data_IF_682955488921
#
_entry.id   IF_682955488921
#
_cell.length_a   1.000
_cell.length_b   1.000
_cell.length_c   1.000
_cell.angle_alpha   90.00
_cell.angle_beta   90.00
_cell.angle_gamma   90.00
#
_symmetry.space_group_name_H-M   'P 1'
#
loop_
_entity.id
_entity.type
_entity.pdbx_description
1 polymer ?
#
# COMPACT_ATOMS: atom_id res chain seq x y z
N UNK A 1 72.35 -3.16 4.55
CA UNK A 1 71.29 -3.52 4.45
C UNK A 1 70.46 -2.47 5.80
N UNK A 2 69.56 -1.71 5.60
CA UNK A 2 68.72 -0.95 6.54
C UNK A 2 67.83 -0.16 5.36
N UNK A 3 66.50 -0.43 4.76
CA UNK A 3 65.70 0.26 4.30
C UNK A 3 65.08 0.81 4.93
N UNK A 4 64.84 2.45 5.24
CA UNK A 4 64.63 3.65 6.09
C UNK A 4 62.88 3.57 5.27
N UNK A 5 61.62 2.81 6.36
CA UNK A 5 60.08 3.81 5.87
C UNK A 5 60.24 5.13 6.21
N UNK A 6 59.11 5.62 5.65
CA UNK A 6 58.41 6.72 5.87
C UNK A 6 58.43 7.77 4.64
N UNK A 7 56.89 7.13 3.81
CA UNK A 7 55.95 8.11 2.99
C UNK A 7 55.08 9.06 3.70
N UNK A 8 55.39 9.69 3.87
CA UNK A 8 55.11 11.51 4.30
C UNK A 8 53.76 11.31 3.83
N UNK A 9 52.50 11.36 4.22
CA UNK A 9 51.47 12.21 4.02
C UNK A 9 50.49 12.07 5.31
N UNK A 10 50.95 13.28 6.13
CA UNK A 10 49.50 13.25 7.56
C UNK A 10 49.64 14.89 7.37
N UNK A 11 47.95 14.96 7.54
CA UNK A 11 48.09 16.37 8.44
C UNK A 11 47.72 17.56 7.07
N UNK A 12 46.40 17.65 6.62
CA UNK A 12 46.17 19.18 6.30
C UNK A 12 44.57 18.93 6.32
N UNK A 13 43.92 18.93 7.27
CA UNK A 13 42.78 19.64 7.11
C UNK A 13 41.33 18.64 6.53
N UNK A 14 40.84 17.53 7.02
CA UNK A 14 39.29 17.54 6.70
C UNK A 14 38.50 18.04 7.41
N UNK A 15 38.24 19.59 6.54
CA UNK A 15 37.32 20.22 6.82
C UNK A 15 35.73 19.62 6.17
N UNK A 16 34.77 19.65 8.07
CA UNK A 16 33.42 19.94 7.58
C UNK A 16 32.81 19.80 6.48
N UNK A 17 33.39 18.40 5.34
CA UNK A 17 32.24 18.13 4.59
C UNK A 17 31.55 17.72 5.39
N UNK A 18 30.41 18.59 5.47
CA UNK A 18 28.88 17.92 5.37
C UNK A 18 28.25 17.11 5.18
N UNK A 19 27.73 16.63 6.03
CA UNK A 19 26.71 15.37 5.88
C UNK A 19 25.62 15.62 4.69
N UNK A 20 26.16 15.28 3.78
CA UNK A 20 25.22 15.53 2.40
C UNK A 20 24.58 13.89 2.32
N UNK A 21 24.13 13.62 3.10
CA UNK A 21 22.93 11.97 3.33
C UNK A 21 22.58 11.91 4.18
N UNK A 22 21.98 12.72 5.28
CA UNK A 22 20.40 12.22 5.78
C UNK A 22 19.64 12.67 4.72
N UNK A 23 19.21 12.90 3.96
CA UNK A 23 18.00 12.66 3.47
C UNK A 23 16.72 12.04 3.79
N UNK A 24 16.52 12.50 5.15
CA UNK A 24 15.43 11.87 6.10
C UNK A 24 13.79 11.78 5.27
N UNK A 25 13.97 11.01 5.09
CA UNK A 25 12.26 10.25 4.32
C UNK A 25 11.51 10.62 5.28
N UNK A 26 10.64 10.91 4.99
CA UNK A 26 9.46 11.33 5.67
C UNK A 26 8.93 9.40 6.20
N UNK A 27 8.94 9.15 7.58
CA UNK A 27 8.94 7.96 8.68
C UNK A 27 7.33 8.25 8.45
N UNK A 28 6.50 7.22 7.27
CA UNK A 28 5.01 7.26 7.70
C UNK A 28 4.95 5.75 8.66
N UNK A 29 4.01 6.02 9.73
CA UNK A 29 3.27 5.23 10.79
C UNK A 29 2.65 4.10 9.72
N UNK A 30 2.24 3.20 10.35
CA UNK A 30 1.15 2.11 9.92
C UNK A 30 -0.07 2.72 10.70
N UNK A 31 -1.35 2.32 10.77
CA UNK A 31 -2.66 2.90 11.48
C UNK A 31 -2.80 1.46 12.51
N UNK A 32 -2.54 0.28 12.14
CA UNK A 32 -2.07 -0.28 13.37
C UNK A 32 -1.20 0.05 14.35
N UNK A 33 -1.85 -0.93 15.80
CA UNK A 33 -0.86 -0.30 16.32
C UNK A 33 0.12 -1.28 16.76
N UNK A 34 1.39 -1.57 16.85
CA UNK A 34 2.51 -1.95 16.65
C UNK A 34 2.56 -3.35 17.74
N UNK A 35 1.39 -3.35 19.20
CA UNK A 35 1.24 -3.86 20.29
C UNK A 35 0.93 -4.84 19.45
N UNK A 36 -0.17 -4.87 18.74
CA UNK A 36 -0.87 -6.04 17.94
C UNK A 36 -0.33 -6.51 16.83
N UNK A 37 1.03 -6.46 16.60
CA UNK A 37 1.57 -7.35 15.53
C UNK A 37 2.77 -7.67 16.03
N UNK A 38 2.89 -9.22 15.93
CA UNK A 38 4.30 -9.96 15.87
C UNK A 38 5.43 -9.71 14.73
N UNK A 39 6.38 -9.19 15.13
CA UNK A 39 7.19 -8.34 13.82
C UNK A 39 8.23 -9.80 13.07
N UNK A 40 8.02 -10.97 13.40
CA UNK A 40 8.22 -12.76 13.23
C UNK A 40 7.53 -12.61 11.93
N UNK A 41 6.43 -12.89 12.49
CA UNK A 41 5.43 -13.52 11.84
C UNK A 41 4.55 -12.55 10.49
N UNK A 42 4.95 -11.29 10.80
CA UNK A 42 3.97 -10.04 9.71
C UNK A 42 4.59 -9.64 8.95
N UNK A 43 4.17 -9.43 8.06
CA UNK A 43 5.14 -8.48 7.01
C UNK A 43 3.87 -7.36 6.70
N UNK A 44 4.64 -6.47 6.55
CA UNK A 44 4.07 -5.01 6.43
C UNK A 44 4.28 -4.42 4.77
N UNK A 45 3.39 -3.78 4.05
CA UNK A 45 3.75 -3.44 3.12
C UNK A 45 2.70 -1.78 2.61
N UNK A 46 3.10 -0.96 2.03
CA UNK A 46 2.48 -0.24 1.40
C UNK A 46 3.18 0.71 0.31
N UNK A 47 1.82 0.93 -0.17
CA UNK A 47 2.14 2.48 -1.05
C UNK A 47 1.92 3.75 -1.46
N UNK A 48 2.41 4.57 -1.16
CA UNK A 48 2.26 5.81 -0.48
C UNK A 48 1.96 6.69 -2.08
N UNK A 49 0.97 7.66 -1.97
CA UNK A 49 1.18 8.94 -2.76
C UNK A 49 0.55 8.24 -3.89
N UNK A 50 -0.54 7.17 -4.12
CA UNK A 50 -0.92 6.68 -5.14
C UNK A 50 -1.75 7.52 -6.37
N UNK A 51 -1.67 7.40 -7.29
CA UNK A 51 -3.10 8.36 -8.20
C UNK A 51 -4.01 7.28 -8.32
N UNK A 52 -4.40 7.03 -7.11
CA UNK A 52 -6.22 6.58 -7.36
C UNK A 52 -7.14 6.93 -6.42
N UNK A 53 -8.12 6.92 -6.69
CA UNK A 53 -9.40 7.36 -6.22
C UNK A 53 -9.10 6.40 -4.74
N UNK A 54 -9.37 7.25 -3.26
CA UNK A 54 -8.94 6.86 -2.23
C UNK A 54 -10.35 6.07 -1.64
N UNK A 55 -11.31 6.21 -2.58
CA UNK A 55 -12.70 5.72 -2.18
C UNK A 55 -12.85 4.50 -2.70
N UNK A 56 -12.30 4.59 -3.89
CA UNK A 56 -12.31 2.96 -4.47
C UNK A 56 -11.32 1.95 -4.12
N UNK A 57 -9.97 2.51 -3.94
CA UNK A 57 -8.92 1.92 -3.36
C UNK A 57 -9.87 1.32 -1.76
N UNK A 58 -10.79 2.02 -1.02
CA UNK A 58 -11.26 1.55 0.39
C UNK A 58 -12.18 0.43 0.03
N UNK A 59 -13.01 0.60 -0.89
CA UNK A 59 -14.06 -0.59 -0.82
C UNK A 59 -13.09 -1.94 -0.76
N UNK A 60 -11.67 -1.82 -2.07
CA UNK A 60 -11.08 -2.94 -2.12
C UNK A 60 -10.33 -3.74 -0.61
N UNK A 61 -9.89 -2.49 -0.48
CA UNK A 61 -9.32 -2.70 0.79
C UNK A 61 -9.78 -3.76 2.10
N UNK A 62 -11.28 -3.25 2.24
CA UNK A 62 -12.57 -3.64 3.18
C UNK A 62 -13.22 -5.00 2.87
N UNK A 63 -12.52 -4.79 0.88
CA UNK A 63 -12.93 -6.69 0.90
C UNK A 63 -11.94 -7.13 0.79
N UNK A 64 -10.69 -6.78 0.77
CA UNK A 64 -9.60 -8.11 0.99
C UNK A 64 -9.21 -8.12 2.17
N UNK A 65 -9.68 -7.99 2.66
CA UNK A 65 -9.26 -7.68 4.77
C UNK A 65 -9.89 -9.18 5.16
N UNK A 66 -9.08 -10.10 5.35
CA UNK A 66 -9.66 -11.62 6.06
C UNK A 66 -9.13 -12.43 4.98
N UNK A 67 -9.26 -11.71 3.64
CA UNK A 67 -8.95 -13.26 2.89
C UNK A 67 -7.18 -13.70 3.17
N UNK A 68 -7.13 -15.11 2.28
CA UNK A 68 -5.89 -15.73 2.05
C UNK A 68 -5.35 -14.88 1.23
N UNK A 69 -3.99 -14.59 0.47
CA UNK A 69 -2.85 -13.98 -0.29
C UNK A 69 -3.06 -14.61 -1.29
N UNK A 70 -3.22 -15.95 -1.68
CA UNK A 70 -4.16 -16.53 -2.35
C UNK A 70 -5.60 -16.17 -3.35
N UNK A 71 -6.26 -16.12 -2.47
CA UNK A 71 -7.61 -15.77 -2.73
C UNK A 71 -7.71 -13.79 -2.84
N UNK A 72 -7.16 -13.60 -2.42
CA UNK A 72 -7.55 -11.82 -2.76
C UNK A 72 -6.52 -11.46 -3.82
N UNK A 73 -5.37 -12.04 -4.26
CA UNK A 73 -4.41 -11.98 -5.63
C UNK A 73 -5.91 -12.26 -7.02
N UNK A 74 -5.90 -13.66 -6.28
CA UNK A 74 -7.65 -13.99 -7.35
C UNK A 74 -8.60 -13.26 -7.82
N UNK A 75 -9.06 -12.83 -6.62
CA UNK A 75 -10.00 -11.64 -6.46
C UNK A 75 -9.89 -10.35 -7.44
N UNK A 76 -8.68 -9.76 -7.06
CA UNK A 76 -8.05 -8.51 -8.33
C UNK A 76 -8.10 -8.47 -9.38
N UNK A 77 -7.47 -9.83 -9.63
CA UNK A 77 -7.18 -10.71 -11.05
C UNK A 77 -8.82 -10.41 -12.18
N UNK A 78 -9.78 -10.95 -11.10
CA UNK A 78 -10.91 -11.41 -11.45
C UNK A 78 -11.60 -9.97 -11.61
N UNK A 79 -11.41 -8.89 -10.77
CA UNK A 79 -11.91 -7.62 -10.86
C UNK A 79 -11.39 -6.96 -11.73
N UNK A 80 -10.21 -7.25 -12.09
CA UNK A 80 -9.17 -6.72 -13.46
C UNK A 80 -9.91 -6.90 -14.72
N UNK A 81 -10.30 -8.40 -14.39
CA UNK A 81 -11.11 -8.40 -15.95
C UNK A 81 -12.34 -8.67 -16.14
N UNK A 82 -13.34 -7.41 -14.88
CA UNK A 82 -14.56 -7.49 -14.71
C UNK A 82 -15.37 -8.38 -14.57
N UNK A 83 -15.01 -9.99 -14.15
CA UNK A 83 -15.80 -10.77 -13.86
C UNK A 83 -16.18 -10.94 -12.42
N UNK A 84 -15.58 -10.39 -11.71
CA UNK A 84 -15.97 -9.95 -10.20
C UNK A 84 -16.27 -8.62 -9.96
N UNK A 85 -17.28 -8.20 -9.74
CA UNK A 85 -17.79 -7.01 -8.68
C UNK A 85 -17.09 -6.68 -7.55
N UNK A 86 -16.86 -5.44 -7.05
CA UNK A 86 -16.00 -4.87 -6.06
C UNK A 86 -17.20 -4.57 -5.22
N UNK A 87 -17.81 -4.69 -3.93
CA UNK A 87 -18.57 -4.10 -3.51
C UNK A 87 -18.86 -2.87 -3.09
N UNK A 88 -19.59 -2.49 -3.32
CA UNK A 88 -19.25 -0.99 -2.84
C UNK A 88 -20.42 -0.45 -1.34
N UNK A 89 -20.02 -0.28 -0.69
CA UNK A 89 -21.01 0.03 1.40
C UNK A 89 -20.59 1.19 1.37
N UNK A 90 -19.74 1.97 1.47
CA UNK A 90 -19.49 3.23 2.48
C UNK A 90 -19.93 4.12 1.04
N UNK A 91 -19.12 4.26 -0.28
CA UNK A 91 -19.19 5.18 -1.18
C UNK A 91 -20.37 5.06 -2.58
N UNK A 92 -21.18 4.47 -2.25
CA UNK A 92 -22.66 3.82 -3.18
C UNK A 92 -23.18 4.87 -3.73
N UNK A 93 -23.63 5.75 -3.16
CA UNK A 93 -24.15 7.37 -3.66
C UNK A 93 -24.51 7.10 -5.33
N UNK A 94 -25.16 7.00 -6.07
CA UNK A 94 -25.42 6.69 -7.18
C UNK A 94 -24.80 5.76 -7.64
N UNK A 95 -24.55 4.78 -7.54
CA UNK A 95 -23.54 3.34 -7.95
C UNK A 95 -24.71 2.33 -7.87
N UNK A 96 -25.09 2.16 -9.30
CA UNK A 96 -26.02 1.02 -9.78
C UNK A 96 -26.02 -0.47 -9.37
N UNK A 97 -26.91 -1.22 -9.24
CA UNK A 97 -26.80 -2.66 -8.40
C UNK A 97 -26.47 -3.02 -9.43
N UNK A 98 -25.67 -4.27 -8.89
CA UNK A 98 -25.24 -5.56 -9.32
C UNK A 98 -25.28 -6.71 -8.90
N UNK A 99 -25.60 -7.90 -9.59
CA UNK A 99 -26.17 -9.46 -9.36
C UNK A 99 -25.02 -9.91 -8.86
N UNK A 100 -24.64 -10.79 -7.59
CA UNK A 100 -23.66 -11.74 -7.00
C UNK A 100 -23.02 -10.76 -6.01
N UNK A 101 -23.46 -9.42 -5.36
CA UNK A 101 -22.89 -9.20 -4.79
C UNK A 101 -23.32 -9.61 -3.06
N UNK A 102 -23.23 -10.23 -2.35
CA UNK A 102 -24.07 -11.16 -1.02
C UNK A 102 -24.88 -9.93 -0.53
N UNK A 103 -23.69 -9.42 0.57
CA UNK A 103 -23.63 -8.21 1.80
C UNK A 103 -24.21 -7.04 0.84
N UNK A 104 -23.88 -6.64 -0.47
CA UNK A 104 -24.68 -5.80 -0.63
C UNK A 104 -25.26 -5.21 -2.23
N UNK A 105 -25.98 -4.12 -2.01
CA UNK A 105 -26.54 -4.60 -3.73
C UNK A 105 -26.06 -3.55 -4.76
N UNK A 106 -24.97 -2.56 -4.43
CA UNK A 106 -24.27 -1.82 -5.49
C UNK A 106 -22.92 -2.33 -5.21
N UNK A 107 -22.34 -2.23 -7.04
CA UNK A 107 -20.77 -2.48 -6.79
C UNK A 107 -20.62 -1.72 -8.39
N UNK A 108 -19.05 -1.62 -8.50
CA UNK A 108 -18.26 -1.78 -9.61
C UNK A 108 -16.82 -2.46 -10.01
N UNK A 109 -16.20 -2.11 -11.10
CA UNK A 109 -15.21 -3.04 -11.48
C UNK A 109 -14.06 -1.56 -10.96
N UNK A 110 -13.29 -1.44 -10.30
CA UNK A 110 -12.45 -0.09 -10.17
C UNK A 110 -10.96 -0.71 -10.58
N UNK A 111 -10.62 -1.23 -11.58
CA UNK A 111 -9.72 -1.38 -12.40
C UNK A 111 -8.10 -0.96 -12.18
N UNK A 112 -8.47 0.11 -11.83
CA UNK A 112 -7.52 1.38 -11.72
C UNK A 112 -6.27 1.02 -10.49
N UNK A 113 -7.73 1.16 -9.39
CA UNK A 113 -7.28 0.91 -7.80
C UNK A 113 -6.94 -0.70 -7.75
N UNK A 114 -7.41 -1.74 -8.00
CA UNK A 114 -7.33 -3.44 -8.53
C UNK A 114 -5.53 -3.37 -8.54
N UNK A 115 -5.28 -2.79 -9.82
CA UNK A 115 -3.97 -2.87 -10.45
C UNK A 115 -3.08 -1.93 -9.34
N UNK A 116 -3.43 -1.22 -8.58
CA UNK A 116 -2.15 -1.02 -7.69
C UNK A 116 -2.36 -1.62 -6.59
N UNK A 117 -3.26 -2.08 -5.55
CA UNK A 117 -3.27 -3.11 -4.77
C UNK A 117 -2.78 -4.08 -5.03
N UNK A 118 -2.64 -4.75 -6.52
CA UNK A 118 -2.12 -5.98 -6.88
C UNK A 118 -0.84 -5.99 -6.47
N UNK A 119 -0.20 -4.93 -7.36
CA UNK A 119 1.34 -4.51 -7.19
C UNK A 119 1.69 -4.59 -5.58
N UNK A 120 1.34 -4.17 -4.76
CA UNK A 120 1.22 -3.82 -3.46
C UNK A 120 1.09 -5.15 -2.88
N UNK A 121 0.07 -6.02 -2.82
CA UNK A 121 -0.08 -7.04 -2.37
C UNK A 121 1.44 -8.10 -3.10
N UNK A 122 1.96 -8.26 -4.23
CA UNK A 122 2.89 -8.84 -5.12
C UNK A 122 3.99 -8.63 -4.16
N UNK A 123 4.45 -7.29 -3.54
CA UNK A 123 5.59 -6.52 -3.05
C UNK A 123 5.54 -7.24 -1.45
N UNK A 124 4.25 -7.35 -1.19
CA UNK A 124 4.13 -8.40 0.27
C UNK A 124 4.44 -9.81 0.29
N UNK A 125 4.66 -9.98 -1.00
CA UNK A 125 4.14 -11.81 -1.08
C UNK A 125 6.14 -11.44 -1.27
N UNK A 126 6.53 -10.76 -1.95
CA UNK A 126 8.15 -10.65 -2.03
C UNK A 126 9.29 -10.36 -0.42
N UNK A 127 8.67 -9.51 0.02
CA UNK A 127 8.54 -9.22 1.39
C UNK A 127 8.48 -10.39 2.51
N UNK A 128 7.67 -11.34 2.61
CA UNK A 128 7.27 -12.36 2.91
C UNK A 128 8.33 -13.48 2.73
N UNK A 129 8.92 -13.93 1.41
CA UNK A 129 9.49 -15.02 0.97
C UNK A 129 11.11 -14.64 1.64
N UNK A 130 11.25 -13.27 1.75
CA UNK A 130 12.65 -12.56 2.01
C UNK A 130 12.79 -12.76 3.34
N UNK A 131 11.62 -12.95 4.15
CA UNK A 131 11.46 -12.92 6.14
C UNK A 131 11.11 -14.37 6.28
N UNK A 132 11.36 -15.49 4.96
CA UNK A 132 10.85 -17.33 5.09
C UNK A 132 9.95 -17.19 5.60
N UNK A 133 8.85 -16.68 6.00
CA UNK A 133 7.43 -17.12 6.04
C UNK A 133 6.79 -17.91 5.09
N UNK A 134 5.61 -18.26 5.38
CA UNK A 134 5.04 -19.41 4.36
C UNK A 134 3.87 -19.08 3.88
N UNK A 135 4.25 -18.17 2.13
CA UNK A 135 3.33 -17.66 1.55
C UNK A 135 1.88 -18.29 1.58
N UNK A 136 1.89 -19.49 1.43
CA UNK A 136 0.33 -20.06 0.99
C UNK A 136 -0.73 -19.69 2.48
N UNK A 137 -0.17 -19.70 3.47
CA UNK A 137 -0.63 -19.69 4.84
C UNK A 137 -0.92 -18.40 5.78
N UNK A 138 -0.35 -17.15 4.67
CA UNK A 138 -0.17 -16.12 4.92
C UNK A 138 -2.32 -15.20 4.73
N UNK A 139 -2.53 -14.42 5.50
CA UNK A 139 -3.79 -13.79 5.45
C UNK A 139 -3.84 -12.36 5.87
N UNK A 140 -4.24 -11.37 5.37
CA UNK A 140 -4.57 -10.17 5.40
C UNK A 140 -5.23 -9.66 6.44
N UNK A 141 -4.26 -9.66 7.36
CA UNK A 141 -5.10 -8.99 9.02
C UNK A 141 -5.85 -7.42 8.66
N UNK A 142 -4.47 -6.43 8.19
CA UNK A 142 -5.00 -5.52 7.72
C UNK A 142 -4.89 -5.06 6.74
N UNK A 143 -5.89 -4.17 6.48
CA UNK A 143 -5.69 -3.73 4.75
C UNK A 143 -6.83 -2.65 5.19
N UNK A 144 -6.40 -1.18 4.72
CA UNK A 144 -6.77 -0.03 4.81
C UNK A 144 -6.19 0.85 3.58
N UNK A 145 -7.09 2.21 3.17
CA UNK A 145 -7.04 3.06 2.07
C UNK A 145 -7.30 4.07 2.81
N UNK A 146 -6.40 5.31 2.65
CA UNK A 146 -6.88 6.76 3.11
C UNK A 146 -6.03 8.02 2.12
N UNK A 147 -6.94 8.95 2.32
CA UNK A 147 -6.93 10.19 1.37
C UNK A 147 -5.24 10.85 1.41
N UNK A 148 -4.35 10.60 0.63
CA UNK A 148 -2.98 11.96 0.85
C UNK A 148 -3.18 12.69 0.47
N UNK A 149 -1.97 13.65 -0.46
CA UNK A 149 -1.67 14.81 -0.82
C UNK A 149 -2.93 14.89 -1.53
N UNK A 150 -2.95 16.15 -1.94
CA UNK A 150 -4.12 16.53 -2.77
C UNK A 150 -3.44 17.52 -4.14
N UNK A 151 -3.19 17.00 -5.11
CA UNK A 151 -2.54 17.82 -6.41
C UNK A 151 -3.81 19.50 -7.20
N UNK A 152 -3.51 20.58 -6.41
CA UNK A 152 -4.41 21.62 -6.74
C UNK A 152 -4.00 21.81 -7.76
N UNK A 153 -5.47 22.23 -8.77
CA UNK A 153 -5.98 22.72 -10.07
C UNK A 153 -6.98 23.32 -10.01
N UNK A 154 -6.76 24.41 -10.75
CA UNK A 154 -8.71 25.13 -10.87
C UNK A 154 -8.85 24.91 -12.23
N UNK A 155 -10.34 25.15 -12.46
CA UNK A 155 -10.83 25.27 -13.66
C UNK A 155 -11.55 26.48 -13.68
N UNK A 156 -10.76 26.61 -15.33
CA UNK A 156 -12.09 28.09 -15.20
C UNK A 156 -13.23 27.70 -16.13
N UNK A 157 -14.16 28.57 -15.15
CA UNK A 157 -16.03 28.51 -15.03
C UNK A 157 -16.29 29.95 -15.78
N UNK A 158 -17.49 30.18 -16.25
CA UNK A 158 -18.08 31.03 -16.77
C UNK A 158 -17.63 32.49 -15.72
N UNK A 159 -18.54 33.59 -16.45
CA UNK A 159 -18.57 35.00 -15.81
C UNK A 159 -17.10 35.08 -15.03
N UNK A 160 -15.70 34.67 -15.74
CA UNK A 160 -14.68 34.38 -14.82
C UNK A 160 -14.10 33.95 -13.44
N UNK A 161 -14.93 33.19 -13.63
CA UNK A 161 -14.97 32.36 -12.23
C UNK A 161 -14.02 30.80 -12.78
N UNK A 162 -13.08 30.75 -11.26
CA UNK A 162 -12.24 29.87 -11.28
C UNK A 162 -12.73 28.73 -9.71
N UNK A 163 -12.89 27.31 -10.47
CA UNK A 163 -12.87 26.36 -9.29
C UNK A 163 -12.41 25.40 -9.01
N UNK A 164 -11.70 24.90 -7.64
CA UNK A 164 -11.12 23.84 -7.55
C UNK A 164 -11.24 22.33 -8.45
N UNK A 165 -10.28 21.80 -9.08
CA UNK A 165 -10.48 20.95 -9.62
C UNK A 165 -9.13 20.08 -9.00
N UNK A 166 -9.01 19.12 -7.81
CA UNK A 166 -7.86 18.50 -7.24
C UNK A 166 -8.14 17.58 -6.86
N UNK A 167 -6.53 16.95 -8.01
CA UNK A 167 -6.43 15.17 -7.66
C UNK A 167 -6.14 14.58 -6.15
N UNK A 168 -7.09 13.98 -5.56
CA UNK A 168 -6.85 13.36 -4.86
C UNK A 168 -5.64 12.10 -4.54
N UNK A 169 -4.42 12.12 -3.92
CA UNK A 169 -3.90 10.94 -3.96
C UNK A 169 -3.99 10.15 -2.59
N UNK A 170 -3.80 9.01 -3.09
CA UNK A 170 -4.50 7.46 -1.97
C UNK A 170 -3.44 7.28 -1.35
N UNK A 171 -2.89 6.83 0.01
CA UNK A 171 -2.22 5.74 0.98
C UNK A 171 -2.87 4.29 0.92
N UNK A 172 -2.04 3.16 0.65
CA UNK A 172 -2.61 1.95 0.92
C UNK A 172 -1.88 1.29 2.17
N UNK A 173 -2.29 0.69 2.86
CA UNK A 173 -1.29 0.26 4.18
C UNK A 173 -1.78 -1.90 3.96
N UNK A 174 -1.55 -1.88 4.18
CA UNK A 174 -1.85 -3.85 4.30
C UNK A 174 -0.57 -4.05 5.25
N UNK A 175 -1.19 -4.85 5.97
CA UNK A 175 -0.58 -5.97 6.96
C UNK A 175 -0.62 -7.74 7.01
N UNK A 176 0.28 -8.70 6.82
CA UNK A 176 -0.57 -9.88 6.31
C UNK A 176 0.00 -10.53 7.50
N UNK A 177 -0.24 -11.69 8.38
CA UNK A 177 0.06 -12.45 9.45
C UNK A 177 -0.01 -14.06 9.19
N UNK A 178 1.06 -14.57 9.18
CA UNK A 178 1.21 -16.09 8.83
C UNK A 178 0.43 -16.44 9.77
N UNK A 179 -0.68 -17.73 9.57
CA UNK A 179 -1.74 -18.34 10.71
C UNK A 179 -1.10 -19.98 10.75
N UNK A 180 -1.06 -19.67 12.09
CA UNK A 180 -0.52 -20.74 12.81
C UNK A 180 -1.57 -22.50 12.25
N UNK A 181 -1.31 -23.82 11.76
CA UNK A 181 -1.50 -24.78 11.55
C UNK A 181 -2.64 -25.38 12.57
N UNK A 182 -3.83 -25.43 11.52
CA UNK A 182 -5.31 -25.78 12.48
C UNK A 182 -5.17 -27.36 13.20
N UNK A 183 -4.12 -27.54 13.66
CA UNK A 183 -3.47 -28.68 14.76
C UNK A 183 -3.76 -28.88 16.15
N UNK A 184 -3.74 -27.37 16.59
CA UNK A 184 -3.59 -27.11 17.92
C UNK A 184 -4.93 -26.56 18.48
N UNK A 185 -5.61 -26.95 18.15
CA UNK A 185 -6.72 -27.36 19.35
C UNK A 185 -8.02 -27.80 19.10
#
# INVERSE_FOLDING_TARGET
>A
MFTLKENHINRIDAVQLHSWSEHKVPKWGYSIAEEELDPEKTVKASGREIRVSHKSAHEICRTIKGMTLTQAKQFLKDVIAKKKAVPFKRFKKKAGHRHGLGKAYAGRYPVKAAKHVLKILEGAEANAEYKGLDTERLKIIHACAYPGMKIKRYMPRAHGRATPDFETLTHVELALEEQAESGET
#
